data_IF_810217501335
#
_entry.id   IF_810217501335
#
_cell.length_a   1.000
_cell.length_b   1.000
_cell.length_c   1.000
_cell.angle_alpha   90.00
_cell.angle_beta   90.00
_cell.angle_gamma   90.00
#
_symmetry.space_group_name_H-M   'P 1'
#
loop_
_entity.id
_entity.type
_entity.pdbx_description
1 polymer ?
#
# COMPACT_ATOMS: atom_id res chain seq x y z
N UNK A 1 20.87 -38.14 -32.37
CA UNK A 1 19.69 -37.74 -33.18
C UNK A 1 19.67 -35.98 -32.52
N UNK A 2 20.58 -35.23 -33.25
CA UNK A 2 20.17 -33.81 -32.85
C UNK A 2 19.37 -33.26 -33.50
N UNK A 3 17.95 -32.11 -32.43
CA UNK A 3 17.12 -31.56 -32.87
C UNK A 3 17.68 -30.46 -33.26
N UNK A 4 17.47 -29.35 -34.47
CA UNK A 4 17.48 -27.79 -34.38
C UNK A 4 16.71 -27.38 -33.57
N UNK A 5 16.62 -26.26 -32.98
CA UNK A 5 15.86 -25.26 -32.37
C UNK A 5 15.79 -23.97 -33.44
N UNK A 6 14.88 -23.63 -34.04
CA UNK A 6 15.28 -22.46 -35.22
C UNK A 6 14.28 -21.11 -34.30
N UNK A 7 15.29 -20.52 -34.28
CA UNK A 7 14.95 -18.64 -33.36
C UNK A 7 15.18 -17.68 -34.71
N UNK A 8 13.76 -17.17 -34.40
CA UNK A 8 13.76 -15.96 -35.69
C UNK A 8 14.41 -14.73 -34.58
N UNK A 9 15.11 -14.17 -35.24
CA UNK A 9 15.90 -12.96 -35.45
C UNK A 9 14.93 -11.89 -34.83
N UNK A 10 14.95 -10.75 -34.82
CA UNK A 10 16.08 -9.44 -34.67
C UNK A 10 15.55 -8.71 -35.32
N UNK A 11 14.48 -7.48 -35.07
CA UNK A 11 14.34 -6.82 -36.11
C UNK A 11 14.87 -5.11 -34.93
N UNK A 12 16.01 -4.56 -35.49
CA UNK A 12 16.73 -3.55 -35.00
C UNK A 12 16.42 -1.99 -35.36
N UNK A 13 16.05 -1.12 -34.63
CA UNK A 13 16.37 0.26 -35.03
C UNK A 13 15.76 1.36 -35.86
N UNK A 14 15.11 1.90 -35.89
CA UNK A 14 15.85 3.17 -36.41
C UNK A 14 14.90 4.88 -35.86
N UNK A 15 16.06 5.31 -35.75
CA UNK A 15 15.66 6.97 -33.94
C UNK A 15 15.89 8.03 -35.21
N UNK A 16 14.37 8.91 -35.30
CA UNK A 16 14.48 10.08 -36.25
C UNK A 16 14.01 11.25 -34.91
N UNK A 17 14.45 12.00 -35.03
CA UNK A 17 14.58 13.63 -34.59
C UNK A 17 13.78 14.41 -34.88
N UNK A 18 13.66 15.34 -34.08
CA UNK A 18 12.92 16.48 -34.64
C UNK A 18 12.70 17.51 -33.73
N UNK A 19 14.14 18.39 -33.46
CA UNK A 19 13.74 19.63 -32.54
C UNK A 19 13.62 20.76 -33.49
N UNK A 20 13.15 21.68 -32.82
CA UNK A 20 13.22 23.18 -33.00
C UNK A 20 12.62 24.03 -34.37
N UNK A 21 11.31 24.91 -33.91
CA UNK A 21 11.75 26.21 -34.28
C UNK A 21 10.97 27.22 -32.88
N UNK A 22 11.80 28.10 -32.54
CA UNK A 22 11.15 28.75 -31.81
C UNK A 22 11.39 29.91 -32.05
N UNK A 23 10.91 31.77 -31.61
CA UNK A 23 11.24 32.92 -31.65
C UNK A 23 10.25 33.59 -32.72
N UNK A 24 9.84 35.25 -32.36
CA UNK A 24 9.53 35.62 -31.18
C UNK A 24 8.63 37.06 -31.89
N UNK A 25 8.10 37.36 -30.80
CA UNK A 25 7.46 39.29 -30.71
C UNK A 25 6.43 39.01 -29.57
N UNK A 26 6.25 39.49 -28.71
CA UNK A 26 6.31 40.73 -28.04
C UNK A 26 5.11 41.35 -28.25
N UNK A 27 4.72 42.40 -27.90
CA UNK A 27 4.57 42.31 -26.06
C UNK A 27 3.31 43.50 -25.66
N UNK A 28 3.22 44.37 -24.38
CA UNK A 28 2.77 45.22 -23.71
C UNK A 28 1.47 44.79 -23.06
N UNK A 29 1.19 45.05 -21.83
CA UNK A 29 2.03 45.69 -20.75
C UNK A 29 1.89 45.42 -19.16
N UNK A 30 2.58 45.35 -17.95
CA UNK A 30 2.64 46.21 -16.90
C UNK A 30 0.89 46.47 -16.22
N UNK A 31 1.55 45.94 -14.86
CA UNK A 31 1.98 46.73 -13.36
C UNK A 31 1.90 45.71 -12.48
N UNK A 32 3.19 45.59 -11.94
CA UNK A 32 3.82 46.19 -10.51
C UNK A 32 2.78 45.91 -9.47
N UNK A 33 3.70 45.00 -8.31
CA UNK A 33 4.08 45.43 -7.07
C UNK A 33 5.14 45.16 -6.39
N UNK A 34 6.31 45.60 -6.20
CA UNK A 34 7.29 44.84 -5.15
C UNK A 34 6.90 44.84 -3.89
N UNK A 35 7.42 43.59 -2.97
CA UNK A 35 7.84 43.46 -2.08
C UNK A 35 8.89 42.32 -1.54
N UNK A 36 10.02 42.97 -1.25
CA UNK A 36 11.26 42.72 -0.79
C UNK A 36 11.52 42.35 0.90
N UNK A 37 11.49 41.56 1.31
CA UNK A 37 12.13 41.20 2.41
C UNK A 37 12.65 39.76 2.60
N UNK A 38 14.07 39.68 2.62
CA UNK A 38 15.05 39.30 3.92
C UNK A 38 14.91 37.54 3.97
N UNK A 39 16.20 37.08 3.15
CA UNK A 39 16.14 35.14 3.49
C UNK A 39 16.61 35.54 5.31
N UNK A 40 15.97 34.77 5.99
CA UNK A 40 16.69 33.96 7.12
C UNK A 40 16.65 32.64 7.33
N UNK A 41 17.58 31.66 7.03
CA UNK A 41 17.60 30.23 7.35
C UNK A 41 17.67 29.98 8.92
N UNK A 42 16.74 29.61 9.42
CA UNK A 42 16.37 29.22 10.74
C UNK A 42 16.07 26.92 10.66
N UNK A 43 17.50 26.64 11.05
CA UNK A 43 17.39 25.23 11.45
C UNK A 43 16.48 25.22 12.50
N UNK A 44 15.56 24.19 12.56
CA UNK A 44 14.33 23.53 14.16
C UNK A 44 15.50 22.37 14.29
N UNK A 45 16.55 23.21 15.43
CA UNK A 45 16.50 22.39 16.53
C UNK A 45 15.57 22.09 17.11
N UNK A 46 15.20 21.35 17.66
CA UNK A 46 14.53 20.99 19.34
C UNK A 46 14.94 19.49 19.62
N UNK A 47 15.32 19.80 20.43
CA UNK A 47 15.69 19.60 22.34
C UNK A 47 15.01 18.27 22.53
N UNK A 48 15.06 17.25 22.75
CA UNK A 48 14.46 15.95 23.81
C UNK A 48 13.69 16.78 24.81
N UNK A 49 12.55 16.79 25.04
CA UNK A 49 12.01 16.80 26.60
C UNK A 49 12.19 15.23 26.96
N UNK A 50 12.69 15.44 28.39
CA UNK A 50 12.44 14.53 29.31
C UNK A 50 11.39 14.77 30.07
N UNK A 51 10.32 13.74 30.12
CA UNK A 51 9.33 13.77 31.02
C UNK A 51 9.71 12.45 31.60
N UNK A 52 10.35 12.77 32.82
CA UNK A 52 10.17 11.85 34.33
C UNK A 52 8.85 11.71 34.48
N UNK A 53 8.30 10.34 34.41
CA UNK A 53 7.66 9.89 34.72
C UNK A 53 7.96 8.53 35.72
N UNK A 54 8.24 8.72 36.94
CA UNK A 54 8.16 7.71 37.83
C UNK A 54 7.28 6.89 38.33
N UNK A 55 7.80 5.64 38.22
CA UNK A 55 7.00 4.84 39.41
C UNK A 55 5.53 3.82 39.39
N UNK A 56 5.59 2.76 38.47
CA UNK A 56 4.61 1.90 38.74
C UNK A 56 5.34 0.13 38.26
N UNK A 57 5.82 -0.13 39.64
CA UNK A 57 6.51 -1.32 39.53
C UNK A 57 5.39 -2.74 39.02
N UNK A 58 6.30 -2.99 38.31
CA UNK A 58 5.73 -4.85 37.47
C UNK A 58 6.70 -5.27 36.71
N UNK A 59 7.48 -5.72 36.91
CA UNK A 59 8.77 -6.06 36.25
C UNK A 59 8.11 -7.13 35.18
N UNK A 60 8.00 -7.17 34.13
CA UNK A 60 8.25 -7.29 32.96
C UNK A 60 9.14 -6.82 31.78
N UNK A 61 10.33 -7.66 31.05
CA UNK A 61 11.01 -7.43 30.47
C UNK A 61 9.97 -6.94 29.06
N UNK A 62 9.96 -5.89 28.94
CA UNK A 62 8.70 -5.25 27.41
C UNK A 62 9.46 -5.67 26.45
N UNK A 63 9.38 -5.98 25.71
CA UNK A 63 10.08 -6.34 24.34
C UNK A 63 10.22 -4.99 23.41
N UNK A 64 11.65 -4.80 23.59
CA UNK A 64 12.39 -3.87 22.31
C UNK A 64 11.08 -3.74 20.99
N UNK A 65 10.51 -2.66 20.70
CA UNK A 65 9.70 -2.70 19.47
C UNK A 65 10.17 -1.84 19.01
N UNK A 66 10.11 -1.53 17.28
CA UNK A 66 9.71 -0.43 16.29
C UNK A 66 8.83 0.76 16.19
N UNK A 67 9.59 2.02 16.83
CA UNK A 67 8.45 2.85 17.46
C UNK A 67 8.05 3.90 16.37
N UNK A 68 8.83 3.83 15.08
CA UNK A 68 8.66 4.73 13.91
C UNK A 68 9.37 3.87 13.19
N UNK A 69 8.30 4.15 11.45
CA UNK A 69 9.33 3.92 10.57
C UNK A 69 8.70 4.61 9.41
N UNK A 70 9.85 4.81 8.66
CA UNK A 70 9.68 5.53 7.46
C UNK A 70 9.87 5.03 6.28
N UNK A 71 8.92 4.71 5.43
CA UNK A 71 8.35 3.34 4.41
C UNK A 71 8.38 4.22 3.18
N UNK A 72 10.13 4.83 2.92
CA UNK A 72 10.22 5.67 1.63
C UNK A 72 10.30 4.48 0.16
N UNK A 73 9.79 3.57 0.31
CA UNK A 73 10.70 2.67 -0.89
C UNK A 73 9.81 2.50 -2.02
N UNK A 74 10.78 3.35 -3.16
CA UNK A 74 9.76 3.40 -4.55
C UNK A 74 8.62 2.55 -5.03
N UNK A 75 8.11 2.72 -5.99
CA UNK A 75 7.44 2.15 -7.05
C UNK A 75 8.21 1.27 -8.00
N UNK A 76 9.51 2.04 -8.29
CA UNK A 76 10.13 1.00 -8.98
C UNK A 76 11.17 -0.38 -8.54
N UNK A 77 11.16 0.40 -6.98
CA UNK A 77 11.86 -1.13 -6.20
C UNK A 77 11.14 -2.15 -5.94
N UNK A 78 9.70 -1.73 -5.54
CA UNK A 78 8.97 -2.88 -4.94
C UNK A 78 8.24 -3.38 -6.42
N UNK A 79 8.10 -3.11 -7.44
CA UNK A 79 8.01 -3.65 -8.84
C UNK A 79 9.22 -4.52 -8.95
N UNK A 80 10.53 -3.93 -9.10
CA UNK A 80 11.52 -5.03 -9.15
C UNK A 80 11.93 -6.16 -8.35
N UNK A 81 11.84 -6.09 -7.25
CA UNK A 81 12.16 -6.73 -5.97
C UNK A 81 10.82 -7.83 -5.76
N UNK A 82 9.58 -7.25 -6.56
CA UNK A 82 8.22 -8.05 -6.55
C UNK A 82 8.27 -9.34 -7.66
N UNK A 83 9.09 -8.88 -9.13
CA UNK A 83 9.63 -9.31 -10.21
C UNK A 83 10.40 -10.35 -9.90
N UNK A 84 11.26 -10.12 -9.21
CA UNK A 84 12.39 -11.20 -8.74
C UNK A 84 12.07 -12.15 -7.72
N UNK A 85 11.26 -12.01 -6.84
CA UNK A 85 10.48 -12.93 -6.19
C UNK A 85 9.25 -13.95 -6.49
N UNK A 86 8.70 -13.49 -7.67
CA UNK A 86 7.38 -14.56 -8.40
C UNK A 86 8.37 -15.13 -9.57
N UNK A 87 9.48 -14.85 -10.24
CA UNK A 87 10.25 -15.51 -11.15
C UNK A 87 11.16 -16.30 -10.71
N UNK A 88 11.64 -16.50 -9.60
CA UNK A 88 12.34 -17.47 -8.84
C UNK A 88 11.64 -18.42 -8.02
N UNK A 89 10.20 -18.32 -7.94
CA UNK A 89 9.54 -19.44 -6.95
C UNK A 89 9.50 -20.60 -7.16
N UNK A 90 9.83 -21.91 -6.72
CA UNK A 90 10.44 -23.33 -7.42
C UNK A 90 11.69 -23.16 -8.08
N UNK A 91 12.50 -22.21 -8.03
CA UNK A 91 13.73 -22.21 -8.80
C UNK A 91 14.67 -22.92 -7.36
N UNK A 92 15.94 -23.50 -7.68
CA UNK A 92 16.85 -23.76 -6.60
C UNK A 92 17.04 -22.46 -6.08
N UNK A 93 17.56 -21.35 -5.85
CA UNK A 93 17.42 -20.06 -4.63
C UNK A 93 15.91 -19.74 -5.31
N UNK A 94 15.25 -19.32 -4.41
CA UNK A 94 14.02 -18.32 -4.27
C UNK A 94 14.36 -16.72 -3.25
N UNK A 95 14.27 -15.75 -4.01
CA UNK A 95 14.31 -14.20 -3.66
C UNK A 95 13.52 -14.26 -3.13
N UNK A 96 13.36 -12.91 -1.56
CA UNK A 96 12.26 -12.96 -0.80
C UNK A 96 12.43 -11.43 -1.51
N UNK A 97 11.36 -10.49 -1.80
CA UNK A 97 11.11 -9.46 -2.29
C UNK A 97 11.62 -8.33 -0.88
N UNK A 98 11.05 -9.07 0.21
CA UNK A 98 11.21 -7.94 1.37
C UNK A 98 12.63 -7.95 1.72
N UNK A 99 13.37 -8.80 1.74
CA UNK A 99 14.90 -9.41 2.04
C UNK A 99 16.02 -8.13 1.16
N UNK A 100 15.28 -8.17 -0.34
CA UNK A 100 15.91 -7.22 -1.30
C UNK A 100 15.89 -5.97 -1.14
N UNK A 101 15.33 -5.93 -0.69
CA UNK A 101 14.20 -4.09 -0.55
C UNK A 101 15.06 -3.57 1.13
N UNK A 102 14.83 -4.52 1.85
CA UNK A 102 15.65 -4.15 3.51
C UNK A 102 16.93 -3.96 3.22
N UNK A 103 17.70 -5.13 2.45
CA UNK A 103 18.96 -4.95 1.97
C UNK A 103 19.54 -3.63 1.50
N UNK A 104 18.95 -3.41 0.45
CA UNK A 104 18.67 -1.53 0.17
C UNK A 104 18.46 -1.23 1.10
N UNK A 105 17.40 -0.51 1.94
CA UNK A 105 16.90 0.29 2.89
C UNK A 105 18.57 0.06 3.18
N UNK A 106 19.07 -0.95 4.17
CA UNK A 106 20.52 -0.57 4.81
C UNK A 106 21.28 0.19 4.42
N UNK A 107 21.73 -0.28 2.64
CA UNK A 107 22.46 0.27 1.96
C UNK A 107 22.25 2.01 1.71
N UNK A 108 21.12 2.04 1.70
CA UNK A 108 20.79 3.48 1.38
C UNK A 108 20.04 4.47 2.78
N UNK A 109 20.76 3.61 4.03
CA UNK A 109 19.65 4.27 5.24
C UNK A 109 18.30 4.60 4.95
N UNK A 110 17.36 4.53 4.38
CA UNK A 110 16.06 4.19 3.52
C UNK A 110 15.74 5.46 2.55
N UNK A 111 16.49 6.10 2.22
CA UNK A 111 16.98 7.19 1.07
C UNK A 111 16.55 6.32 -0.36
N UNK A 112 15.57 5.77 -0.46
CA UNK A 112 15.15 5.42 -1.98
C UNK A 112 15.14 6.67 -2.85
N UNK A 113 15.23 7.38 -2.91
CA UNK A 113 15.45 8.93 -4.07
C UNK A 113 17.20 8.26 -4.53
N UNK A 114 17.61 7.40 -3.96
CA UNK A 114 18.93 7.33 -4.49
C UNK A 114 19.16 5.57 -5.32
N UNK A 115 17.96 5.18 -5.08
CA UNK A 115 17.63 3.87 -6.12
C UNK A 115 18.21 3.96 -7.37
N UNK A 116 19.33 2.82 -7.62
CA UNK A 116 19.59 2.47 -9.06
C UNK A 116 19.21 0.93 -8.81
N UNK A 117 18.32 0.38 -9.95
CA UNK A 117 18.45 -0.73 -10.41
C UNK A 117 19.13 -1.64 -10.38
N UNK A 118 20.24 -1.19 -10.98
CA UNK A 118 21.80 -2.41 -10.95
C UNK A 118 21.94 -2.47 -9.47
N UNK A 119 21.67 -1.74 -8.54
CA UNK A 119 22.07 -1.85 -6.88
C UNK A 119 21.39 -3.39 -6.68
N UNK A 120 19.61 -3.44 -7.35
CA UNK A 120 19.08 -4.45 -7.08
C UNK A 120 19.43 -5.94 -7.89
N UNK A 121 19.64 -5.73 -9.10
CA UNK A 121 20.28 -6.57 -10.00
C UNK A 121 21.35 -7.79 -9.45
N UNK A 122 22.81 -6.32 -8.83
CA UNK A 122 23.84 -7.02 -8.45
C UNK A 122 23.84 -7.84 -7.50
N UNK A 123 22.99 -7.46 -6.40
CA UNK A 123 22.30 -7.89 -5.02
C UNK A 123 21.75 -9.24 -5.63
N UNK A 124 21.01 -9.78 -6.25
CA UNK A 124 19.93 -11.00 -6.90
C UNK A 124 20.77 -11.97 -8.10
N UNK A 125 21.54 -11.02 -8.64
CA UNK A 125 22.82 -12.48 -9.55
C UNK A 125 23.75 -12.65 -8.36
N UNK A 126 24.23 -11.76 -6.95
CA UNK A 126 25.23 -12.43 -6.20
C UNK A 126 24.42 -13.77 -5.43
N UNK A 127 23.16 -13.60 -5.23
CA UNK A 127 22.36 -14.67 -4.77
C UNK A 127 21.65 -15.86 -5.06
N UNK A 128 21.27 -15.74 -6.71
CA UNK A 128 21.09 -16.64 -7.34
C UNK A 128 22.29 -17.73 -8.08
N UNK A 129 23.38 -16.86 -8.18
CA UNK A 129 24.46 -17.57 -8.67
C UNK A 129 25.58 -18.22 -7.55
N UNK A 130 24.87 -18.36 -6.05
CA UNK A 130 25.73 -18.66 -4.99
C UNK A 130 26.80 -18.07 -4.78
N UNK A 131 27.10 -17.22 -5.23
CA UNK A 131 28.13 -16.18 -5.05
C UNK A 131 28.03 -15.53 -3.23
N UNK A 132 27.23 -15.31 -2.73
CA UNK A 132 26.65 -15.31 -1.01
C UNK A 132 25.66 -16.22 -0.69
N UNK A 133 25.05 -15.40 0.44
CA UNK A 133 23.60 -15.41 1.10
C UNK A 133 23.19 -14.19 1.77
N UNK A 134 22.02 -13.99 1.79
CA UNK A 134 21.61 -12.58 2.43
C UNK A 134 22.19 -12.37 3.64
N UNK A 135 22.40 -13.22 4.48
CA UNK A 135 22.92 -13.48 6.10
C UNK A 135 24.27 -12.91 5.41
N UNK A 136 25.34 -13.36 4.79
CA UNK A 136 26.63 -12.98 4.59
C UNK A 136 26.41 -11.69 4.12
N UNK A 137 25.59 -11.03 3.02
CA UNK A 137 25.76 -9.39 2.60
C UNK A 137 25.31 -8.84 3.77
N UNK A 138 24.72 -8.99 4.46
CA UNK A 138 24.53 -8.35 5.74
C UNK A 138 24.65 -8.42 7.14
N UNK A 139 25.11 -9.01 7.11
CA UNK A 139 26.50 -9.34 8.70
C UNK A 139 26.69 -8.61 9.25
N UNK A 140 27.47 -7.17 8.28
CA UNK A 140 28.16 -6.17 8.60
C UNK A 140 26.96 -4.67 8.60
N UNK A 141 25.82 -4.96 8.19
CA UNK A 141 25.10 -3.75 8.14
C UNK A 141 24.35 -4.00 9.67
N UNK A 142 24.52 -2.84 10.41
CA UNK A 142 24.44 -2.31 11.51
C UNK A 142 22.41 -2.25 11.48
N UNK A 143 21.77 -1.67 10.36
CA UNK A 143 20.40 -1.57 10.44
C UNK A 143 19.48 -2.39 9.60
N UNK A 144 20.45 -3.77 8.96
CA UNK A 144 19.30 -4.57 8.15
C UNK A 144 18.30 -5.00 9.01
N UNK A 145 18.31 -5.75 10.29
CA UNK A 145 17.09 -6.45 11.14
C UNK A 145 15.85 -5.12 10.98
N UNK A 146 16.50 -4.03 11.81
CA UNK A 146 15.43 -2.94 11.56
C UNK A 146 14.93 -2.56 10.02
N UNK A 147 15.00 -2.60 9.01
CA UNK A 147 14.90 -2.48 7.56
C UNK A 147 13.32 -3.92 7.71
N UNK A 148 14.79 -5.15 7.79
CA UNK A 148 13.97 -6.62 7.53
C UNK A 148 12.29 -6.54 8.49
N UNK A 149 12.76 -6.14 9.54
CA UNK A 149 11.12 -5.91 10.72
C UNK A 149 10.45 -4.69 10.03
N UNK A 150 10.72 -3.27 10.02
CA UNK A 150 9.74 -2.62 8.94
C UNK A 150 9.01 -2.66 7.81
N UNK A 151 10.41 -3.26 6.51
CA UNK A 151 9.53 -3.55 5.69
C UNK A 151 8.60 -4.23 5.51
N UNK A 152 9.00 -5.35 6.37
CA UNK A 152 8.65 -6.58 6.47
C UNK A 152 7.01 -6.51 6.83
N UNK A 153 6.95 -5.30 8.01
CA UNK A 153 5.37 -5.19 8.76
C UNK A 153 4.60 -4.42 7.67
N UNK A 154 5.17 -3.50 7.02
CA UNK A 154 3.90 -3.17 5.95
C UNK A 154 4.02 -4.23 4.83
N UNK A 155 4.75 -5.09 4.16
CA UNK A 155 4.55 -6.57 3.03
C UNK A 155 4.67 -7.85 3.19
N UNK A 156 4.82 -7.76 4.36
CA UNK A 156 4.87 -9.81 4.24
C UNK A 156 3.27 -9.68 4.43
N UNK A 157 3.28 -11.03 3.53
CA UNK A 157 1.63 -11.70 3.42
C UNK A 157 1.03 -10.91 2.37
N UNK A 158 1.49 -9.95 1.41
CA UNK A 158 0.86 -9.27 0.40
C UNK A 158 1.12 -10.31 -0.60
N UNK A 159 2.61 -10.87 -0.73
CA UNK A 159 2.77 -11.87 -1.89
C UNK A 159 2.74 -12.99 -1.31
N UNK A 160 2.49 -14.50 -2.01
CA UNK A 160 2.39 -15.93 -1.35
C UNK A 160 1.64 -16.45 -2.53
N UNK A 161 1.31 -17.76 -2.04
CA UNK A 161 0.69 -18.37 -2.57
C UNK A 161 -0.92 -18.37 -2.28
N UNK A 162 -2.08 -18.58 -3.65
CA UNK A 162 -3.29 -18.51 -3.46
C UNK A 162 -3.80 -19.39 -4.20
N UNK A 163 -5.35 -19.29 -4.17
CA UNK A 163 -6.25 -20.10 -5.31
C UNK A 163 -6.81 -18.54 -5.56
N UNK A 164 -7.26 -18.99 -7.00
CA UNK A 164 -8.18 -17.59 -7.44
C UNK A 164 -9.78 -18.46 -8.53
N UNK A 165 -10.30 -18.38 -8.56
CA UNK A 165 -11.31 -18.88 -9.56
C UNK A 165 -10.75 -17.78 -10.81
N UNK A 166 -10.94 -18.81 -11.86
CA UNK A 166 -10.44 -17.97 -13.44
C UNK A 166 -11.58 -18.90 -14.45
N UNK A 167 -12.09 -18.06 -15.37
CA UNK A 167 -12.71 -18.98 -16.62
C UNK A 167 -11.89 -20.23 -17.14
N UNK A 168 -12.48 -21.06 -17.50
CA UNK A 168 -11.97 -22.04 -17.81
C UNK A 168 -11.28 -22.14 -19.38
N UNK A 169 -11.84 -21.05 -19.94
CA UNK A 169 -11.02 -20.56 -21.22
C UNK A 169 -11.94 -19.37 -21.68
N UNK A 170 -11.05 -18.48 -22.35
CA UNK A 170 -11.79 -16.99 -22.40
C UNK A 170 -13.00 -16.91 -23.08
N UNK A 171 -13.74 -17.94 -23.56
CA UNK A 171 -14.93 -17.69 -23.90
C UNK A 171 -16.43 -19.13 -22.73
N UNK A 172 -15.42 -19.24 -22.12
CA UNK A 172 -16.81 -20.08 -20.92
C UNK A 172 -17.15 -19.63 -19.63
N UNK A 173 -18.32 -19.33 -19.39
CA UNK A 173 -18.85 -19.11 -18.35
C UNK A 173 -18.19 -20.01 -16.96
N UNK A 174 -18.22 -21.36 -17.26
CA UNK A 174 -17.55 -22.09 -16.40
C UNK A 174 -16.18 -21.59 -15.92
N UNK A 175 -16.17 -21.22 -14.55
CA UNK A 175 -14.89 -20.94 -13.54
C UNK A 175 -14.00 -22.39 -13.24
N UNK A 176 -13.08 -22.55 -13.07
CA UNK A 176 -12.39 -23.28 -12.47
C UNK A 176 -11.06 -22.46 -11.36
N UNK A 177 -10.77 -23.61 -9.93
CA UNK A 177 -9.88 -23.07 -8.96
C UNK A 177 -8.33 -23.45 -9.75
N UNK A 178 -7.72 -22.15 -9.94
CA UNK A 178 -6.28 -21.94 -10.35
C UNK A 178 -5.07 -21.82 -9.27
N UNK A 179 -4.30 -22.63 -9.14
CA UNK A 179 -3.13 -22.23 -8.02
C UNK A 179 -2.21 -21.17 -8.31
N UNK A 180 -1.79 -19.94 -7.62
CA UNK A 180 -0.68 -19.22 -8.20
C UNK A 180 0.01 -18.79 -7.35
N UNK A 181 1.57 -18.47 -7.38
CA UNK A 181 2.04 -17.39 -6.19
C UNK A 181 2.59 -16.59 -6.73
N UNK A 182 2.16 -15.22 -5.92
CA UNK A 182 2.36 -14.06 -6.73
C UNK A 182 1.67 -12.81 -5.94
N UNK A 183 1.52 -11.48 -5.90
CA UNK A 183 1.07 -10.63 -5.26
C UNK A 183 -0.55 -10.81 -5.08
N UNK A 184 -0.88 -11.10 -3.69
CA UNK A 184 -2.11 -11.14 -3.35
C UNK A 184 -3.24 -10.12 -3.12
N UNK A 185 -2.35 -8.99 -2.56
CA UNK A 185 -3.21 -7.42 -2.32
C UNK A 185 -3.16 -6.96 -3.18
N UNK A 186 -4.67 -6.14 -3.07
CA UNK A 186 -5.48 -5.42 -4.15
C UNK A 186 -5.26 -3.89 -3.90
N UNK A 187 -4.89 -3.26 -4.86
CA UNK A 187 -5.70 -1.72 -5.02
C UNK A 187 -6.69 -1.84 -4.44
N UNK A 188 -7.24 -0.63 -3.38
CA UNK A 188 -8.08 0.09 -3.08
C UNK A 188 -9.20 0.01 -3.62
N UNK A 189 -9.15 0.38 -5.29
CA UNK A 189 -10.42 1.00 -5.77
C UNK A 189 -10.46 -0.53 -7.23
N UNK A 190 -11.58 -1.13 -7.06
CA UNK A 190 -12.27 -1.87 -7.99
C UNK A 190 -11.33 -1.88 -9.49
N UNK A 191 -11.38 -3.11 -10.55
CA UNK A 191 -10.77 -2.84 -11.79
C UNK A 191 -12.18 -1.86 -12.40
N UNK A 192 -11.52 -1.09 -13.64
CA UNK A 192 -12.51 -0.48 -14.23
C UNK A 192 -12.96 0.90 -14.35
N UNK A 193 -12.97 1.25 -12.39
CA UNK A 193 -13.11 2.45 -11.91
C UNK A 193 -12.23 3.41 -12.14
N UNK A 194 -12.11 4.45 -13.23
CA UNK A 194 -11.14 5.55 -13.43
C UNK A 194 -10.86 6.15 -11.25
N UNK A 195 -9.44 6.28 -11.64
CA UNK A 195 -9.54 7.65 -10.32
C UNK A 195 -8.34 8.20 -10.83
N UNK A 196 -8.10 9.28 -9.65
CA UNK A 196 -6.84 10.22 -10.11
C UNK A 196 -6.29 10.78 -8.86
N UNK A 197 -4.82 10.79 -8.78
CA UNK A 197 -4.02 10.24 -7.26
C UNK A 197 -2.86 11.24 -7.58
N UNK A 198 -2.36 12.07 -6.50
CA UNK A 198 -1.11 12.78 -6.31
C UNK A 198 -0.42 12.23 -5.22
N UNK A 199 0.45 12.34 -4.89
CA UNK A 199 1.47 12.06 -3.59
C UNK A 199 1.54 13.27 -2.70
N UNK A 200 0.17 13.19 -1.27
CA UNK A 200 -0.52 13.67 -0.52
C UNK A 200 -0.25 13.55 0.67
N UNK A 201 1.10 12.81 0.98
CA UNK A 201 0.91 12.29 2.34
C UNK A 201 1.71 13.77 3.06
N UNK A 202 1.53 13.45 4.48
CA UNK A 202 2.17 14.80 5.18
C UNK A 202 1.40 16.23 4.61
N UNK A 203 0.63 16.70 3.28
CA UNK A 203 -0.08 17.36 2.96
C UNK A 203 -0.85 18.00 4.07
N UNK A 204 -0.83 19.48 4.47
CA UNK A 204 -1.43 20.02 5.56
C UNK A 204 -3.44 19.97 5.43
N UNK A 205 -3.55 19.27 6.11
CA UNK A 205 -5.21 19.68 5.90
C UNK A 205 -5.82 20.26 7.28
N UNK A 206 -7.10 20.91 7.08
CA UNK A 206 -7.82 21.90 7.84
C UNK A 206 -9.01 21.62 8.05
N UNK A 207 -9.42 20.97 9.31
CA UNK A 207 -11.15 20.93 9.84
C UNK A 207 -10.73 21.23 11.23
N UNK A 208 -11.81 22.54 11.52
CA UNK A 208 -10.91 22.95 13.10
C UNK A 208 -9.61 22.83 13.15
N UNK A 209 -8.67 22.93 12.92
CA UNK A 209 -7.17 22.99 13.45
C UNK A 209 -6.15 22.37 12.75
N UNK A 210 -5.33 22.69 12.31
CA UNK A 210 -4.16 22.49 11.02
C UNK A 210 -3.63 20.80 12.12
N UNK A 211 -3.71 19.55 11.16
CA UNK A 211 -3.30 18.68 10.48
C UNK A 211 -2.43 17.88 9.73
N UNK A 212 -1.50 17.19 9.87
CA UNK A 212 -0.86 16.55 8.65
C UNK A 212 -1.69 15.23 7.86
N UNK A 213 -1.74 15.12 6.75
CA UNK A 213 -2.32 13.95 6.01
C UNK A 213 -2.10 13.09 6.17
N UNK A 214 -2.13 11.71 6.77
CA UNK A 214 -2.03 10.72 7.19
C UNK A 214 -2.79 9.17 6.63
N UNK A 215 -2.39 9.45 5.09
CA UNK A 215 -3.05 8.33 4.11
C UNK A 215 -2.81 9.03 3.17
N UNK A 216 -3.77 8.63 2.13
CA UNK A 216 -3.85 9.35 0.24
C UNK A 216 -4.98 8.97 0.14
N UNK A 217 -5.39 9.85 -0.59
CA UNK A 217 -6.82 10.32 -1.61
C UNK A 217 -6.93 10.36 -3.25
N UNK A 218 -7.32 9.25 -2.82
CA UNK A 218 -7.64 8.64 -4.28
C UNK A 218 -9.16 9.17 -4.70
N UNK A 219 -9.37 10.01 -6.06
CA UNK A 219 -10.39 11.31 -6.08
C UNK A 219 -10.92 10.60 -7.55
N UNK A 220 -12.12 10.29 -7.28
CA UNK A 220 -12.92 9.19 -7.85
C UNK A 220 -14.66 9.69 -8.24
N UNK A 221 -15.78 8.81 -8.58
CA UNK A 221 -16.73 9.22 -8.61
C UNK A 221 -17.76 8.16 -7.41
N UNK A 222 -19.13 8.88 -7.13
CA UNK A 222 -19.76 8.55 -6.03
C UNK A 222 -20.14 7.16 -5.99
N UNK A 223 -20.03 6.28 -5.63
CA UNK A 223 -20.51 4.52 -5.62
C UNK A 223 -19.20 3.79 -6.44
N UNK A 224 -18.20 4.24 -6.24
CA UNK A 224 -17.11 3.38 -7.15
C UNK A 224 -16.66 2.02 -5.89
N UNK A 225 -16.78 1.11 -6.24
CA UNK A 225 -16.37 0.02 -5.14
C UNK A 225 -14.80 0.42 -4.83
N UNK A 226 -15.15 0.00 -4.00
CA UNK A 226 -14.05 -0.06 -2.69
C UNK A 226 -13.70 -1.61 -2.02
N UNK A 227 -12.32 -1.95 -2.23
CA UNK A 227 -12.02 -3.57 -1.55
C UNK A 227 -11.35 -3.46 -0.89
N UNK A 228 -10.84 -4.39 -0.07
CA UNK A 228 -10.11 -4.99 1.03
C UNK A 228 -8.81 -5.14 0.07
N UNK A 229 -7.46 -4.91 0.66
CA UNK A 229 -6.60 -4.43 -0.09
C UNK A 229 -5.54 -6.07 0.70
N UNK A 230 -5.64 -6.44 1.31
CA UNK A 230 -5.16 -7.48 2.36
C UNK A 230 -6.35 -8.26 2.80
N UNK A 231 -6.12 -9.74 2.94
CA UNK A 231 -7.37 -10.39 3.88
C UNK A 231 -7.31 -10.38 5.07
N UNK A 232 -8.09 -10.20 5.71
CA UNK A 232 -8.24 -10.00 7.33
C UNK A 232 -9.41 -9.75 7.81
N UNK A 233 -9.47 -9.18 9.07
CA UNK A 233 -10.72 -9.06 9.66
C UNK A 233 -10.98 -7.62 10.14
N UNK A 234 -12.44 -7.28 9.83
CA UNK A 234 -13.21 -5.76 10.02
C UNK A 234 -13.15 -5.18 11.26
N UNK A 235 -12.23 -4.68 12.13
CA UNK A 235 -12.04 -4.16 12.91
C UNK A 235 -12.88 -2.94 13.69
N UNK A 236 -13.37 -2.38 12.64
CA UNK A 236 -14.39 -1.22 12.95
C UNK A 236 -15.21 -0.54 12.02
N UNK A 237 -16.49 -0.34 11.88
CA UNK A 237 -16.83 0.13 10.65
C UNK A 237 -18.03 1.32 11.32
N UNK A 238 -18.61 2.15 10.76
CA UNK A 238 -19.51 3.00 10.84
C UNK A 238 -18.88 4.63 11.12
N UNK A 239 -19.30 5.79 11.68
CA UNK A 239 -19.05 7.05 11.67
C UNK A 239 -17.93 7.48 12.36
N UNK A 240 -16.96 8.61 11.83
CA UNK A 240 -16.53 9.18 12.90
C UNK A 240 -16.55 10.94 12.17
N UNK A 241 -16.20 12.14 12.81
CA UNK A 241 -16.04 13.42 12.48
C UNK A 241 -15.39 13.66 11.51
N UNK A 242 -14.25 13.14 11.20
CA UNK A 242 -13.22 13.41 10.41
C UNK A 242 -13.30 12.45 9.30
N UNK A 243 -13.58 11.51 9.43
CA UNK A 243 -13.88 10.43 7.94
C UNK A 243 -14.95 10.05 7.25
N UNK A 244 -16.11 10.23 8.28
CA UNK A 244 -17.26 10.45 7.82
C UNK A 244 -17.56 8.75 8.26
N UNK A 245 -18.17 7.84 7.33
CA UNK A 245 -18.33 6.47 6.88
C UNK A 245 -17.23 6.62 6.96
N UNK A 246 -16.55 5.32 7.53
CA UNK A 246 -15.43 4.45 7.10
C UNK A 246 -15.25 2.90 7.78
N UNK A 247 -14.09 2.32 7.52
CA UNK A 247 -13.70 0.88 7.28
C UNK A 247 -12.94 0.65 8.04
N UNK A 248 -12.37 -0.26 9.25
CA UNK A 248 -11.18 -0.61 9.38
C UNK A 248 -10.63 -2.05 9.23
N UNK A 249 -10.04 -2.74 8.87
CA UNK A 249 -9.47 -3.84 8.34
C UNK A 249 -7.64 -4.01 9.04
N UNK A 250 -8.45 -5.03 10.57
CA UNK A 250 -6.61 -5.60 10.60
C UNK A 250 -5.74 -6.81 9.83
N UNK A 251 -5.08 -6.78 9.83
CA UNK A 251 -4.60 -8.40 9.01
C UNK A 251 -4.32 -9.10 10.29
N UNK A 252 -4.27 -10.25 9.72
CA UNK A 252 -4.49 -11.17 10.59
C UNK A 252 -2.91 -11.62 11.73
N UNK A 253 -1.89 -11.06 11.26
CA UNK A 253 -0.65 -11.09 12.09
C UNK A 253 -0.32 -9.85 12.80
N UNK A 254 -1.45 -9.23 12.92
CA UNK A 254 -1.40 -7.89 13.75
C UNK A 254 -1.11 -6.62 13.58
N UNK A 255 -0.43 -6.42 12.55
CA UNK A 255 0.73 -5.54 11.75
C UNK A 255 0.48 -4.41 11.55
N UNK A 256 -0.85 -4.53 10.74
CA UNK A 256 -1.38 -4.41 9.69
C UNK A 256 -3.17 -3.62 9.86
N UNK A 257 -3.51 -2.40 10.22
CA UNK A 257 -4.37 -1.60 10.15
C UNK A 257 -4.67 -0.80 8.93
N UNK A 258 -5.87 -1.19 8.61
CA UNK A 258 -6.02 -0.38 7.25
C UNK A 258 -7.24 0.48 7.14
N UNK A 259 -7.23 1.56 6.91
CA UNK A 259 -8.32 2.73 6.91
C UNK A 259 -8.66 2.92 5.67
N UNK A 260 -9.93 2.94 5.44
CA UNK A 260 -11.19 3.10 4.28
C UNK A 260 -11.69 4.09 4.94
N UNK A 261 -11.80 5.50 4.42
CA UNK A 261 -12.77 7.12 5.10
C UNK A 261 -13.25 7.68 3.89
N UNK A 262 -14.09 7.60 3.87
CA UNK A 262 -15.21 9.29 3.41
C UNK A 262 -15.89 8.00 2.46
N UNK A 263 -16.70 7.18 3.07
CA UNK A 263 -17.26 6.25 1.76
C UNK A 263 -18.86 7.00 1.86
N UNK A 264 -19.82 5.89 0.58
CA UNK A 264 -20.86 6.83 0.40
C UNK A 264 -22.05 7.20 1.52
N UNK A 265 -22.92 8.35 1.50
CA UNK A 265 -24.14 8.42 2.20
C UNK A 265 -25.08 7.25 2.00
N UNK A 266 -25.69 7.13 3.12
CA UNK A 266 -27.11 6.26 2.98
C UNK A 266 -26.14 4.78 3.05
N UNK A 267 -25.69 4.39 1.92
CA UNK A 267 -25.05 3.15 1.22
C UNK A 267 -23.90 2.88 1.60
N UNK A 268 -23.13 3.04 2.55
CA UNK A 268 -21.65 3.18 3.02
C UNK A 268 -20.33 1.32 2.49
N UNK A 269 -21.38 0.68 3.12
CA UNK A 269 -20.96 -0.34 3.55
C UNK A 269 -21.52 -1.42 2.40
N UNK A 270 -21.12 -2.45 2.12
CA UNK A 270 -21.40 -3.39 1.33
C UNK A 270 -22.04 -4.59 2.06
N UNK A 271 -22.79 -5.39 1.28
CA UNK A 271 -24.69 -6.17 2.17
C UNK A 271 -24.02 -6.84 3.04
N UNK A 272 -24.41 -7.34 4.35
CA UNK A 272 -24.60 -8.04 5.19
C UNK A 272 -23.05 -8.08 5.87
N UNK A 273 -21.96 -6.83 5.54
CA UNK A 273 -20.51 -6.83 6.31
C UNK A 273 -21.30 -5.92 7.61
N UNK A 274 -20.11 -7.20 8.58
CA UNK A 274 -20.60 -6.09 10.01
C UNK A 274 -19.26 -6.37 10.58
N UNK A 275 -18.36 -5.47 11.97
CA UNK A 275 -17.45 -6.02 12.30
C UNK A 275 -17.24 -7.10 13.18
N UNK A 276 -15.78 -7.89 12.66
CA UNK A 276 -15.41 -8.90 13.40
C UNK A 276 -15.62 -9.79 11.73
N UNK A 277 -16.08 -9.63 10.85
CA UNK A 277 -16.13 -10.51 9.67
C UNK A 277 -15.14 -10.57 9.05
N UNK A 278 -14.80 -11.55 8.99
CA UNK A 278 -13.33 -11.81 7.57
C UNK A 278 -13.36 -11.62 6.37
N UNK A 279 -12.64 -10.96 5.86
CA UNK A 279 -12.65 -10.34 4.18
C UNK A 279 -11.32 -11.19 4.06
N UNK A 280 -11.42 -11.14 2.66
CA UNK A 280 -10.75 -11.87 2.04
C UNK A 280 -10.17 -10.57 0.49
N UNK A 281 -8.90 -10.31 0.60
CA UNK A 281 -8.46 -9.32 0.05
C UNK A 281 -9.07 -9.44 -1.59
N UNK A 282 -9.42 -8.06 -2.44
CA UNK A 282 -10.17 -8.01 -3.33
C UNK A 282 -11.45 -8.25 -3.50
N UNK A 283 -12.25 -8.28 -2.05
CA UNK A 283 -13.62 -8.42 -1.88
C UNK A 283 -14.48 -6.84 -1.76
N UNK A 284 -15.83 -6.24 -2.36
CA UNK A 284 -15.71 -5.38 -2.38
C UNK A 284 -16.52 -5.68 -0.54
N UNK A 285 -15.97 -3.73 -0.21
CA UNK A 285 -15.67 -3.95 1.45
C UNK A 285 -17.58 -2.65 1.68
N UNK A 286 -17.12 -1.84 0.59
CA UNK A 286 -18.10 -0.14 0.71
C UNK A 286 -18.16 0.66 -0.45
N UNK A 287 -18.28 1.63 -0.86
CA UNK A 287 -18.69 2.54 -2.07
C UNK A 287 -18.27 4.23 -1.60
N UNK A 288 -17.41 4.62 -2.46
CA UNK A 288 -16.98 5.71 -2.30
C UNK A 288 -17.82 6.93 -2.42
N UNK A 289 -17.49 7.95 -1.18
CA UNK A 289 -18.22 8.80 -1.18
C UNK A 289 -17.26 10.10 -0.83
N UNK A 290 -18.06 11.08 -0.16
CA UNK A 290 -17.72 12.12 0.30
C UNK A 290 -17.94 12.73 2.01
N UNK A 291 -18.11 11.64 2.63
CA UNK A 291 -19.03 12.08 3.73
C UNK A 291 -17.83 11.99 5.10
N UNK A 292 -18.20 13.02 6.06
CA UNK A 292 -17.11 13.59 6.96
C UNK A 292 -17.01 14.99 7.41
N UNK A 293 -16.14 15.23 8.42
CA UNK A 293 -15.76 16.54 8.71
C UNK A 293 -17.80 17.09 9.04
N UNK A 294 -18.00 16.22 9.98
CA UNK A 294 -19.54 16.50 10.72
C UNK A 294 -19.80 15.97 11.52
N UNK A 295 -19.90 16.20 13.07
CA UNK A 295 -20.21 16.02 14.29
C UNK A 295 -21.64 15.15 14.14
N UNK A 296 -22.34 15.45 12.93
CA UNK A 296 -24.00 14.76 12.50
C UNK A 296 -23.14 13.51 11.86
N UNK A 297 -23.96 12.59 11.76
CA UNK A 297 -23.71 11.28 11.25
C UNK A 297 -24.22 11.19 9.82
N UNK A 298 -23.66 10.82 9.01
CA UNK A 298 -23.81 10.28 7.74
C UNK A 298 -24.35 12.05 6.65
N UNK A 299 -23.54 12.65 6.91
CA UNK A 299 -23.20 13.90 6.51
C UNK A 299 -22.13 14.11 5.29
N UNK A 300 -22.37 14.80 4.11
CA UNK A 300 -21.84 14.80 2.64
C UNK A 300 -21.18 16.68 3.11
N UNK A 301 -19.92 16.49 3.98
CA UNK A 301 -19.49 17.92 3.99
C UNK A 301 -17.77 18.07 3.30
N UNK A 302 -17.35 17.56 2.52
CA UNK A 302 -16.09 17.07 1.34
C UNK A 302 -16.73 17.50 0.25
N UNK A 303 -15.89 18.50 -0.24
CA UNK A 303 -16.40 19.07 -1.63
C UNK A 303 -16.28 17.91 -2.94
N UNK A 304 -14.97 17.09 -2.64
CA UNK A 304 -14.62 16.23 -3.76
C UNK A 304 -15.11 14.51 -3.23
N UNK A 305 -15.35 14.01 -3.99
CA UNK A 305 -15.54 12.73 -4.29
C UNK A 305 -14.23 12.01 -4.18
N UNK A 306 -13.93 10.94 -2.82
CA UNK A 306 -12.79 10.36 -2.88
C UNK A 306 -12.76 9.38 -1.84
N UNK A 307 -11.61 8.56 -1.88
CA UNK A 307 -11.39 7.70 -0.99
C UNK A 307 -10.56 8.43 -0.34
N UNK A 308 -10.36 8.56 0.69
CA UNK A 308 -9.10 8.26 1.86
C UNK A 308 -8.32 6.55 2.31
N UNK A 309 -7.34 6.94 2.08
CA UNK A 309 -6.78 5.26 2.07
C UNK A 309 -5.55 4.91 3.46
N UNK A 310 -5.62 4.96 4.21
CA UNK A 310 -4.50 4.97 5.33
C UNK A 310 -4.05 3.39 5.94
N UNK A 311 -2.28 3.17 5.93
CA UNK A 311 -2.41 2.24 6.57
C UNK A 311 -0.72 2.07 8.09
N UNK A 312 -1.57 2.05 8.62
CA UNK A 312 -1.08 1.99 10.12
C UNK A 312 -0.25 0.69 10.24
N UNK A 313 0.73 0.76 10.98
CA UNK A 313 1.91 -0.50 11.37
C UNK A 313 1.39 -0.58 13.57
N UNK A 314 1.31 -1.56 13.60
CA UNK A 314 1.61 -1.89 15.36
C UNK A 314 1.84 -3.05 15.24
N UNK A 315 3.42 -2.23 16.00
CA UNK A 315 4.22 -3.58 16.67
C UNK A 315 4.13 -3.79 17.68
N UNK A 316 3.51 -3.03 18.78
CA UNK A 316 2.64 -2.96 19.64
C UNK A 316 1.26 -2.36 19.87
N UNK A 317 0.17 -2.99 20.87
CA UNK A 317 -0.97 -2.56 20.79
C UNK A 317 -1.40 -1.14 21.53
N UNK A 318 0.42 -0.45 22.20
CA UNK A 318 0.31 0.74 22.74
C UNK A 318 0.53 1.66 21.44
N UNK A 319 0.59 1.55 20.45
CA UNK A 319 0.31 2.54 19.41
C UNK A 319 -0.75 2.41 18.48
N UNK A 320 -1.94 1.64 18.90
CA UNK A 320 -3.12 1.70 17.93
C UNK A 320 -3.81 2.86 18.08
N UNK A 321 -4.10 3.45 18.95
CA UNK A 321 -4.21 4.80 19.42
C UNK A 321 -3.41 5.70 19.89
N UNK A 322 -3.18 7.07 19.98
CA UNK A 322 -2.12 8.06 20.38
C UNK A 322 -0.96 8.27 19.92
N UNK A 323 -0.44 9.16 20.13
CA UNK A 323 0.86 9.88 20.24
C UNK A 323 1.97 8.88 19.10
N UNK A 324 1.80 7.68 19.35
CA UNK A 324 2.97 6.70 18.66
C UNK A 324 2.36 6.39 17.78
N UNK A 325 1.16 6.25 17.15
CA UNK A 325 1.12 5.83 16.02
C UNK A 325 2.02 6.25 14.59
N UNK A 326 2.15 4.92 14.00
CA UNK A 326 2.96 4.72 13.03
C UNK A 326 1.97 4.61 11.47
N UNK A 327 1.78 5.81 11.20
CA UNK A 327 1.07 6.32 9.76
C UNK A 327 2.13 5.78 8.33
N UNK A 328 2.25 4.87 7.28
CA UNK A 328 2.72 4.61 6.26
C UNK A 328 2.43 5.55 5.26
N UNK A 329 3.62 6.59 4.41
CA UNK A 329 3.02 6.93 3.28
C UNK A 329 2.99 5.75 2.25
N UNK A 330 1.59 5.59 1.57
CA UNK A 330 1.05 4.54 0.90
C UNK A 330 0.99 5.01 -0.06
N UNK A 331 1.34 6.27 -1.16
CA UNK A 331 1.44 6.62 -2.22
C UNK A 331 2.36 5.61 -3.52
N UNK A 332 3.18 5.43 -2.88
CA UNK A 332 4.23 4.17 -3.62
C UNK A 332 3.62 2.86 -3.69
N UNK A 333 2.82 2.23 -2.64
CA UNK A 333 2.34 1.33 -2.33
C UNK A 333 1.07 1.04 -3.23
N UNK A 334 0.26 2.02 -3.52
CA UNK A 334 -1.05 2.32 -4.21
C UNK A 334 -0.46 2.04 -5.48
N UNK A 335 0.60 2.68 -6.12
CA UNK A 335 0.65 2.59 -7.04
C UNK A 335 1.44 1.78 -7.48
N UNK A 336 1.99 0.47 -6.67
CA UNK A 336 2.30 -0.59 -6.73
C UNK A 336 1.21 -1.75 -7.08
N UNK A 337 0.28 -1.52 -5.87
CA UNK A 337 -1.15 -2.60 -6.07
C UNK A 337 -1.84 -2.55 -7.20
N UNK A 338 -1.92 -0.97 -7.83
CA UNK A 338 -2.75 -0.87 -9.09
C UNK A 338 -2.15 -1.71 -10.25
N UNK A 339 -1.72 -2.69 -10.39
CA UNK A 339 -1.43 -3.62 -11.33
C UNK A 339 -2.46 -4.77 -10.76
N UNK A 340 -2.95 -5.32 -9.85
CA UNK A 340 -3.32 -5.99 -9.38
C UNK A 340 -5.16 -5.09 -8.46
N UNK A 341 -5.94 -5.30 -9.55
CA UNK A 341 -7.39 -4.62 -9.48
C UNK A 341 -8.20 -6.13 -8.87
N UNK A 342 -9.29 -5.68 -8.51
CA UNK A 342 -10.41 -7.00 -8.49
C UNK A 342 -11.45 -6.40 -9.27
N UNK A 343 -11.86 -7.08 -10.10
CA UNK A 343 -12.84 -7.46 -11.33
C UNK A 343 -14.33 -7.81 -10.72
N UNK A 344 -15.35 -6.74 -10.53
CA UNK A 344 -16.40 -6.93 -10.08
C UNK A 344 -17.42 -7.26 -10.96
N UNK A 345 -18.79 -7.02 -10.91
CA UNK A 345 -19.92 -7.79 -11.03
C UNK A 345 -21.15 -6.93 -10.04
N UNK A 346 -22.33 -5.99 -10.97
CA UNK A 346 -22.75 -5.35 -10.00
C UNK A 346 -24.52 -6.71 -10.00
N UNK A 347 -24.94 -6.48 -9.10
CA UNK A 347 -25.99 -7.27 -8.78
C UNK A 347 -27.51 -5.93 -9.26
N UNK A 348 -27.96 -6.04 -10.21
CA UNK A 348 -29.47 -4.78 -10.46
C UNK A 348 -30.31 -4.68 -9.87
N UNK A 349 -30.19 -6.20 -9.40
CA UNK A 349 -31.19 -6.15 -8.34
C UNK A 349 -31.18 -5.34 -6.68
N UNK A 350 -30.00 -5.74 -5.98
CA UNK A 350 -30.09 -5.28 -4.81
C UNK A 350 -28.92 -3.64 -4.86
N UNK A 351 -28.85 -3.77 -6.26
CA UNK A 351 -27.81 -2.10 -6.65
C UNK A 351 -26.13 -2.60 -6.50
N UNK A 352 -26.31 -4.08 -5.39
CA UNK A 352 -24.57 -4.08 -4.78
C UNK A 352 -23.67 -4.06 -5.86
N UNK A 353 -22.28 -4.37 -5.51
CA UNK A 353 -21.23 -5.10 -5.85
C UNK A 353 -20.46 -6.04 -5.80
N UNK A 354 -20.43 -7.18 -6.04
CA UNK A 354 -19.61 -8.15 -5.73
C UNK A 354 -18.38 -8.31 -6.56
N UNK A 355 -16.85 -9.34 -5.69
CA UNK A 355 -16.08 -9.81 -6.63
C UNK A 355 -16.12 -10.88 -7.78
N UNK A 356 -15.77 -10.54 -8.76
CA UNK A 356 -16.07 -11.81 -10.10
C UNK A 356 -15.16 -12.56 -9.68
N UNK A 357 -14.79 -12.76 -9.43
CA UNK A 357 -13.78 -14.41 -9.08
C UNK A 357 -13.23 -14.30 -7.76
N UNK A 358 -13.97 -15.50 -7.18
CA UNK A 358 -13.59 -15.82 -5.39
C UNK A 358 -11.98 -16.63 -5.45
N UNK A 359 -11.59 -16.01 -4.36
CA UNK A 359 -10.20 -16.47 -4.31
C UNK A 359 -10.01 -17.54 -2.93
N UNK A 360 -9.04 -17.92 -2.40
CA UNK A 360 -8.89 -18.56 -1.55
C UNK A 360 -7.43 -18.02 -0.87
N UNK A 361 -7.57 -17.01 0.36
CA UNK A 361 -5.97 -17.32 0.86
C UNK A 361 -5.66 -17.90 2.20
N UNK A 362 -4.31 -18.82 2.06
CA UNK A 362 -4.26 -19.70 3.13
C UNK A 362 -4.20 -18.73 4.34
N UNK A 363 -3.88 -17.98 4.52
CA UNK A 363 -4.03 -17.35 5.67
C UNK A 363 -5.64 -16.82 6.59
N UNK A 364 -6.26 -16.74 5.46
CA UNK A 364 -7.56 -16.40 6.27
C UNK A 364 -8.13 -17.44 6.28
N UNK A 365 -8.37 -18.76 5.71
CA UNK A 365 -8.33 -20.20 6.23
C UNK A 365 -7.52 -20.79 7.45
N UNK A 366 -6.75 -20.24 7.40
CA UNK A 366 -6.04 -20.64 8.88
C UNK A 366 -6.13 -19.87 10.17
N UNK A 367 -6.74 -18.33 10.12
CA UNK A 367 -7.13 -17.61 11.30
C UNK A 367 -8.73 -17.99 11.24
N UNK A 368 -9.52 -18.69 9.88
CA UNK A 368 -11.07 -19.23 10.30
C UNK A 368 -10.90 -20.41 11.59
N UNK A 369 -9.95 -21.50 11.26
CA UNK A 369 -9.74 -22.80 11.90
C UNK A 369 -9.21 -22.11 13.23
N UNK A 370 -8.31 -21.57 13.62
CA UNK A 370 -8.41 -20.97 14.94
C UNK A 370 -9.19 -20.39 15.86
N UNK A 371 -10.18 -19.77 14.97
CA UNK A 371 -10.68 -19.02 15.35
C UNK A 371 -12.46 -19.86 16.30
N UNK A 372 -12.51 -21.08 15.16
CA UNK A 372 -13.36 -22.37 15.42
C UNK A 372 -13.34 -22.61 16.18
N UNK A 373 -12.02 -23.26 17.00
CA UNK A 373 -10.73 -23.86 18.18
C UNK A 373 -11.35 -23.29 19.45
N UNK A 374 -11.48 -22.01 19.62
CA UNK A 374 -11.30 -21.10 20.33
C UNK A 374 -13.41 -20.65 20.78
#
# INVERSE_FOLDING_TARGET
>A
MRKRLFFPAGIAAEILLLLLVFCVWQGSGQNQSADQETAVSAGARGIAEENSDAAGSGGGEKAEYIKWVEFNVSYEALNRAYTYDVETYQEDVHLNWVELLAYLGARYGGDFTRYQEADMTQAAEKLLTGGSTIEEMTADMEYYGYYREAYGAVLDGMVGEYEIEKPESEDSDKKVWKKFYGLKAYSPIAKTFPYTDYDDFGVSRSYGYRRNHLGHDMMGQVGTPIVASESGYVAVMGWNQYGGWRIGINSFDGKRYYYYAHLRQNIPFAESLEEGDVVQAGDVIGYMGRTGYSTTENVNNIDTYHLHFGLQLIFDESQREGNHEIWVDVYPLVRFLSQNRSEVVRNDASKEWYRKYSMKDPAAEKYLKSNEQN
#
